data_IF_773896357726
#
_entry.id   IF_773896357726
#
_cell.length_a   1.000
_cell.length_b   1.000
_cell.length_c   1.000
_cell.angle_alpha   90.00
_cell.angle_beta   90.00
_cell.angle_gamma   90.00
#
_symmetry.space_group_name_H-M   'P 1'
#
loop_
_entity.id
_entity.type
_entity.pdbx_description
1 polymer ?
#
# COMPACT_ATOMS: atom_id res chain seq x y z
N UNK A 1 57.23 -16.33 -32.49
CA UNK A 1 55.75 -16.04 -32.20
C UNK A 1 55.75 -15.00 -30.68
N UNK A 2 55.84 -14.60 -30.29
CA UNK A 2 55.38 -13.66 -28.41
C UNK A 2 54.53 -13.92 -28.42
N UNK A 3 53.91 -15.10 -27.30
CA UNK A 3 52.56 -15.55 -26.93
C UNK A 3 52.62 -14.52 -25.13
N UNK A 4 52.13 -13.38 -25.35
CA UNK A 4 51.51 -12.72 -24.22
C UNK A 4 50.85 -13.27 -23.43
N UNK A 5 50.97 -13.35 -22.56
CA UNK A 5 50.12 -13.98 -21.19
C UNK A 5 49.74 -12.71 -20.27
N UNK A 6 48.51 -12.76 -20.58
CA UNK A 6 47.52 -11.99 -19.60
C UNK A 6 47.36 -12.75 -18.67
N UNK A 7 48.06 -11.74 -17.32
CA UNK A 7 47.28 -12.43 -16.11
C UNK A 7 46.22 -12.10 -15.48
N UNK A 8 44.81 -13.05 -15.24
CA UNK A 8 43.86 -12.67 -14.91
C UNK A 8 44.15 -12.12 -13.44
N UNK A 9 43.68 -11.14 -13.06
CA UNK A 9 43.57 -10.62 -11.47
C UNK A 9 41.99 -11.41 -11.25
N UNK A 10 42.72 -12.19 -10.00
CA UNK A 10 42.31 -12.86 -9.15
C UNK A 10 41.25 -11.60 -7.93
N UNK A 11 40.38 -11.70 -7.70
CA UNK A 11 40.18 -11.14 -6.23
C UNK A 11 40.38 -11.59 -5.47
N UNK A 12 41.28 -11.22 -4.31
CA UNK A 12 41.89 -11.23 -2.96
C UNK A 12 40.64 -11.92 -2.31
N UNK A 13 40.62 -12.82 -1.36
CA UNK A 13 39.48 -13.45 -0.04
C UNK A 13 39.26 -12.21 0.58
N UNK A 14 40.45 -11.85 1.33
CA UNK A 14 40.50 -10.16 1.96
C UNK A 14 39.67 -9.46 1.59
N UNK A 15 39.71 -9.01 0.08
CA UNK A 15 38.82 -8.24 -0.66
C UNK A 15 37.18 -8.82 -0.62
N UNK A 16 37.32 -9.41 -0.79
CA UNK A 16 35.73 -10.11 -0.47
C UNK A 16 34.86 -9.64 0.95
N UNK A 17 35.93 -10.13 1.87
CA UNK A 17 35.83 -10.16 3.28
C UNK A 17 35.36 -8.69 3.74
N UNK A 18 35.81 -7.74 3.23
CA UNK A 18 36.23 -6.77 3.82
C UNK A 18 34.43 -5.87 3.17
N UNK A 19 34.37 -6.35 2.35
CA UNK A 19 33.19 -5.80 1.23
C UNK A 19 31.95 -6.37 1.94
N UNK A 20 31.64 -7.65 2.22
CA UNK A 20 30.62 -7.70 2.87
C UNK A 20 30.10 -7.50 3.96
N UNK A 21 31.70 -7.01 5.18
CA UNK A 21 31.42 -6.76 6.29
C UNK A 21 30.65 -5.23 6.29
N UNK A 22 30.91 -4.33 5.63
CA UNK A 22 30.23 -3.12 5.27
C UNK A 22 29.25 -3.33 4.60
N UNK A 23 28.56 -3.79 3.83
CA UNK A 23 27.22 -4.32 3.31
C UNK A 23 26.69 -4.82 4.41
N UNK A 24 27.23 -5.45 5.34
CA UNK A 24 26.21 -5.99 6.22
C UNK A 24 25.63 -5.10 7.38
N UNK A 25 26.93 -3.92 8.07
CA UNK A 25 26.93 -2.89 8.37
C UNK A 25 25.89 -1.79 7.97
N UNK A 26 25.88 -1.71 6.71
CA UNK A 26 24.65 -1.08 5.62
C UNK A 26 23.60 -1.32 6.36
N UNK A 27 23.38 -2.66 6.00
CA UNK A 27 21.84 -3.37 5.58
C UNK A 27 21.19 -3.45 7.14
N UNK A 28 22.31 -3.84 8.37
CA UNK A 28 21.58 -4.03 9.39
C UNK A 28 20.59 -2.45 9.90
N UNK A 29 20.63 -1.62 9.26
CA UNK A 29 20.25 -0.31 9.71
C UNK A 29 19.14 0.44 9.13
N UNK A 30 19.48 -0.38 7.85
CA UNK A 30 18.93 0.12 6.21
C UNK A 30 16.86 -0.50 6.17
N UNK A 31 17.82 -2.14 6.89
CA UNK A 31 16.00 -3.34 6.38
C UNK A 31 15.05 -2.41 7.75
N UNK A 32 15.43 -2.56 8.90
CA UNK A 32 14.35 -1.89 9.73
C UNK A 32 13.50 -0.92 9.31
N UNK A 33 14.35 0.27 9.11
CA UNK A 33 14.05 1.64 8.42
C UNK A 33 13.06 1.08 7.02
N UNK A 34 13.26 0.42 6.61
CA UNK A 34 12.85 0.25 5.08
C UNK A 34 11.35 0.06 5.23
N UNK A 35 11.84 -1.77 6.56
CA UNK A 35 10.12 -1.77 6.77
C UNK A 35 9.57 -1.53 7.33
N UNK A 36 9.69 0.18 8.28
CA UNK A 36 8.78 0.64 8.64
C UNK A 36 8.33 1.88 7.79
N UNK A 37 9.30 2.40 6.58
CA UNK A 37 8.42 3.04 5.57
C UNK A 37 7.66 2.77 5.20
N UNK A 38 7.65 1.06 4.65
CA UNK A 38 6.78 0.48 3.81
C UNK A 38 5.57 0.26 4.23
N UNK A 39 5.70 -0.36 5.88
CA UNK A 39 4.08 0.09 6.38
C UNK A 39 3.56 1.61 6.39
N UNK A 40 4.04 2.16 6.47
CA UNK A 40 3.57 3.99 7.02
C UNK A 40 3.10 4.25 5.26
N UNK A 41 3.84 3.64 4.17
CA UNK A 41 3.11 4.07 2.90
C UNK A 41 2.08 3.04 2.61
N UNK A 42 2.01 1.97 3.00
CA UNK A 42 0.90 1.25 2.99
C UNK A 42 -0.34 1.97 3.71
N UNK A 43 0.12 2.17 5.23
CA UNK A 43 -0.65 2.65 5.58
C UNK A 43 -1.57 4.41 5.07
N UNK A 44 -0.70 4.77 4.53
CA UNK A 44 -1.30 6.08 4.06
C UNK A 44 -2.11 5.91 3.00
N UNK A 45 -1.46 5.15 1.75
CA UNK A 45 -2.25 4.65 0.61
C UNK A 45 -3.67 4.30 0.82
N UNK A 46 -3.73 3.32 1.86
CA UNK A 46 -4.72 2.96 2.43
C UNK A 46 -5.90 4.03 2.89
N UNK A 47 -5.58 4.97 3.70
CA UNK A 47 -6.14 6.34 4.42
C UNK A 47 -7.06 6.59 3.53
N UNK A 48 -6.03 7.01 1.92
CA UNK A 48 -6.11 7.37 1.01
C UNK A 48 -6.80 6.93 0.06
N UNK A 49 -7.20 5.84 -0.12
CA UNK A 49 -8.54 4.98 -0.69
C UNK A 49 -9.94 4.66 0.10
N UNK A 50 -9.53 5.05 0.92
CA UNK A 50 -10.41 4.82 2.07
C UNK A 50 -11.30 6.36 1.87
N UNK A 51 -10.97 7.41 2.11
CA UNK A 51 -11.48 9.26 1.77
C UNK A 51 -11.90 9.06 0.71
N UNK A 52 -11.33 8.59 -0.59
CA UNK A 52 -11.79 8.33 -1.90
C UNK A 52 -13.55 7.70 -2.12
N UNK A 53 -13.49 6.36 -1.48
CA UNK A 53 -14.51 5.66 -1.09
C UNK A 53 -15.34 6.28 -0.39
N UNK A 54 -14.89 7.01 0.67
CA UNK A 54 -16.46 7.99 1.68
C UNK A 54 -16.70 8.99 0.51
N UNK A 55 -15.78 9.52 -0.25
CA UNK A 55 -16.50 10.92 -1.25
C UNK A 55 -17.48 9.73 -2.13
N UNK A 56 -16.65 8.94 -2.85
CA UNK A 56 -17.73 8.45 -3.76
C UNK A 56 -19.09 8.15 -3.09
N UNK A 57 -18.78 7.13 -2.25
CA UNK A 57 -20.34 7.03 -1.40
C UNK A 57 -20.98 8.56 -1.11
N UNK A 58 -20.61 9.45 -0.25
CA UNK A 58 -21.69 10.21 -0.53
C UNK A 58 -22.10 11.25 -1.73
N UNK A 59 -21.32 11.35 -3.07
CA UNK A 59 -21.81 11.52 -4.14
C UNK A 59 -23.20 10.85 -4.56
N UNK A 60 -22.84 9.34 -4.35
CA UNK A 60 -23.43 8.47 -4.92
C UNK A 60 -24.93 8.66 -4.01
N UNK A 61 -24.72 8.73 -3.00
CA UNK A 61 -25.85 8.90 -1.77
C UNK A 61 -27.00 10.38 -2.32
N UNK A 62 -26.10 11.55 -2.71
CA UNK A 62 -26.56 13.17 -2.86
C UNK A 62 -27.43 12.50 -4.35
N UNK A 63 -26.82 11.67 -5.16
CA UNK A 63 -27.30 11.71 -6.51
C UNK A 63 -28.81 11.50 -6.80
N UNK A 64 -28.91 10.34 -6.42
CA UNK A 64 -30.02 9.01 -5.85
C UNK A 64 -30.61 9.35 -4.86
N UNK A 65 -30.84 10.22 -4.20
CA UNK A 65 -31.54 10.93 -3.23
C UNK A 65 -31.90 10.11 -2.11
N UNK A 66 -30.62 9.02 -1.47
CA UNK A 66 -30.40 7.82 -0.73
C UNK A 66 -30.01 8.39 0.72
N UNK A 67 -30.68 7.87 1.66
CA UNK A 67 -30.16 7.95 3.10
C UNK A 67 -29.01 7.61 3.89
N UNK A 68 -28.54 8.07 5.13
CA UNK A 68 -27.26 7.09 5.36
C UNK A 68 -27.36 5.59 5.74
N UNK A 69 -28.85 5.42 5.61
CA UNK A 69 -28.92 3.41 6.15
C UNK A 69 -29.07 3.02 4.46
N UNK A 70 -28.65 3.76 3.25
CA UNK A 70 -28.44 2.54 2.49
C UNK A 70 -27.08 2.60 2.06
N UNK A 71 -27.31 0.73 1.36
CA UNK A 71 -25.72 0.39 1.29
C UNK A 71 -25.48 0.58 -0.01
N UNK A 72 -24.36 1.21 -0.61
CA UNK A 72 -24.15 0.72 -2.01
C UNK A 72 -23.08 -0.14 -2.51
N UNK A 73 -23.78 -0.72 -3.85
CA UNK A 73 -23.35 -2.11 -4.44
C UNK A 73 -21.77 -1.40 -5.32
N UNK A 74 -20.77 -2.45 -4.60
CA UNK A 74 -19.70 -2.18 -6.43
C UNK A 74 -20.22 -1.85 -7.28
N UNK A 75 -20.98 -1.96 -7.96
CA UNK A 75 -21.55 -1.75 -9.47
C UNK A 75 -21.90 0.00 -9.05
N UNK A 76 -22.50 0.42 -8.60
CA UNK A 76 -22.77 1.67 -8.27
C UNK A 76 -21.54 2.47 -7.89
N UNK A 77 -20.56 2.06 -7.33
CA UNK A 77 -19.43 3.30 -7.23
C UNK A 77 -18.30 3.29 -8.17
N UNK A 78 -18.01 1.74 -8.57
CA UNK A 78 -16.95 1.70 -9.42
C UNK A 78 -17.34 1.13 -11.36
N UNK A 79 -16.49 1.77 -12.01
CA UNK A 79 -16.62 1.47 -13.11
C UNK A 79 -16.05 2.59 -14.26
N UNK A 80 -15.95 2.96 -15.14
CA UNK A 80 -15.36 4.32 -16.67
C UNK A 80 -16.11 4.87 -16.03
N UNK A 81 -17.21 4.77 -16.49
CA UNK A 81 -18.37 6.43 -16.25
C UNK A 81 -18.87 6.50 -14.91
N UNK A 82 -18.69 5.86 -13.84
CA UNK A 82 -18.60 6.07 -12.04
C UNK A 82 -17.89 7.14 -11.53
N UNK A 83 -18.30 7.07 -10.13
CA UNK A 83 -17.71 7.67 -9.23
C UNK A 83 -16.04 7.42 -9.22
N UNK A 84 -15.74 6.19 -9.24
CA UNK A 84 -14.30 5.74 -8.93
C UNK A 84 -14.23 4.78 -10.27
N UNK A 85 -12.92 5.53 -11.11
CA UNK A 85 -12.69 4.15 -12.59
C UNK A 85 -12.00 3.24 -12.31
N UNK A 86 -11.66 2.70 -11.02
CA UNK A 86 -11.51 1.08 -11.11
C UNK A 86 -11.53 1.25 -9.01
N UNK A 87 -11.78 -0.08 -8.95
CA UNK A 87 -11.70 -0.77 -7.85
C UNK A 87 -10.39 -0.73 -6.77
N UNK A 88 -10.42 0.05 -5.77
CA UNK A 88 -8.91 0.22 -5.07
C UNK A 88 -8.81 -1.32 -4.66
N UNK A 89 -7.78 -1.60 -4.38
CA UNK A 89 -7.33 -3.00 -3.71
C UNK A 89 -6.19 -2.53 -2.22
N UNK A 90 -6.01 -3.10 -1.28
CA UNK A 90 -5.47 -3.04 -0.54
C UNK A 90 -4.17 -3.29 -1.03
N UNK A 91 -3.47 -1.86 -0.10
CA UNK A 91 -1.41 -2.30 -0.98
C UNK A 91 -1.15 -2.95 0.09
N UNK A 92 -1.62 -3.19 1.52
CA UNK A 92 -1.25 -4.50 2.74
C UNK A 92 -2.15 -5.64 2.18
N UNK A 93 -2.78 -6.14 0.93
CA UNK A 93 -3.16 -7.71 0.82
C UNK A 93 -4.26 -7.47 -0.33
N UNK A 94 -4.63 -8.66 -1.14
CA UNK A 94 -5.51 -8.25 -1.96
C UNK A 94 -6.71 -8.38 -2.13
N UNK A 95 -7.26 -8.02 -0.96
CA UNK A 95 -8.13 -7.72 -0.54
C UNK A 95 -9.34 -6.54 -0.52
N UNK A 96 -10.79 -6.93 -1.01
CA UNK A 96 -11.18 -5.67 -1.58
C UNK A 96 -12.07 -4.56 -0.09
N UNK A 97 -12.06 -3.40 -0.23
CA UNK A 97 -12.43 -2.72 1.14
C UNK A 97 -14.36 -2.53 1.04
N UNK A 98 -14.82 -2.94 2.30
CA UNK A 98 -16.10 -3.30 3.00
C UNK A 98 -16.68 -2.05 2.87
N UNK A 99 -17.85 -1.30 1.97
CA UNK A 99 -18.13 -0.34 1.88
C UNK A 99 -19.33 0.45 3.07
N UNK A 100 -20.24 -0.89 3.58
CA UNK A 100 -20.97 -0.47 4.44
C UNK A 100 -22.05 0.40 3.82
N UNK A 101 -23.19 0.81 5.33
CA UNK A 101 -23.95 2.03 4.64
C UNK A 101 -22.97 3.03 4.68
N UNK A 102 -24.43 4.23 3.74
CA UNK A 102 -23.35 5.66 3.62
C UNK A 102 -22.87 6.15 4.82
N UNK A 103 -23.30 6.27 5.89
CA UNK A 103 -22.88 6.53 7.26
C UNK A 103 -22.10 5.93 8.28
N UNK A 104 -21.89 4.36 7.52
CA UNK A 104 -20.87 3.68 7.73
C UNK A 104 -19.46 3.89 7.47
N UNK A 105 -18.21 4.01 8.31
CA UNK A 105 -17.30 3.88 8.03
C UNK A 105 -16.47 2.94 7.05
N UNK A 106 -16.30 3.22 5.62
CA UNK A 106 -15.29 2.28 4.75
C UNK A 106 -14.58 1.60 5.39
N UNK A 107 -14.60 0.49 5.63
CA UNK A 107 -13.33 -0.96 6.27
C UNK A 107 -12.46 -1.15 5.46
N UNK A 108 -10.91 -1.59 6.06
CA UNK A 108 -10.18 -1.84 5.27
C UNK A 108 -10.42 -3.49 5.78
N UNK A 109 -10.59 -4.32 4.74
CA UNK A 109 -9.88 -5.89 5.45
C UNK A 109 -9.00 -6.38 6.37
N UNK A 110 -7.96 -5.51 6.53
CA UNK A 110 -6.60 -5.61 7.06
C UNK A 110 -6.83 -4.82 8.30
N UNK A 111 -7.74 -4.51 9.24
CA UNK A 111 -7.85 -3.80 10.44
C UNK A 111 -7.39 -4.73 11.43
N UNK A 112 -7.84 -5.97 11.27
CA UNK A 112 -6.84 -6.74 12.66
C UNK A 112 -5.15 -6.76 12.05
N UNK A 113 -4.35 -6.57 11.25
CA UNK A 113 -3.20 -6.65 11.38
C UNK A 113 -2.68 -5.06 11.97
N UNK A 114 -3.35 -3.90 11.37
CA UNK A 114 -3.00 -2.59 12.21
C UNK A 114 -4.01 -1.42 12.71
N UNK A 115 -4.37 -1.75 13.97
CA UNK A 115 -4.73 -0.62 14.42
C UNK A 115 -4.90 0.75 13.88
N UNK A 116 -4.44 1.04 12.66
CA UNK A 116 -4.33 2.52 12.26
C UNK A 116 -5.04 2.71 10.82
N UNK A 117 -6.13 1.96 10.41
CA UNK A 117 -6.48 1.56 9.30
C UNK A 117 -8.08 2.38 9.27
N UNK A 118 -8.46 2.67 10.69
CA UNK A 118 -10.00 3.25 11.28
C UNK A 118 -9.87 4.55 10.43
N UNK A 119 -10.93 4.82 9.37
CA UNK A 119 -11.14 6.12 9.43
C UNK A 119 -11.79 6.43 10.94
N UNK A 120 -11.11 7.00 11.73
CA UNK A 120 -11.77 7.47 12.95
C UNK A 120 -12.48 8.83 12.56
N UNK A 121 -14.04 8.30 13.10
CA UNK A 121 -14.66 9.48 12.57
C UNK A 121 -14.44 10.76 12.87
N UNK A 122 -14.17 11.65 11.82
CA UNK A 122 -13.95 12.68 12.73
C UNK A 122 -15.88 13.60 12.71
N UNK A 123 -15.93 13.44 13.54
CA UNK A 123 -16.60 14.87 14.12
C UNK A 123 -16.71 15.39 13.82
#
# INVERSE_FOLDING_TARGET
MKTTLTRKAGFTLVEIMIVVAIIGMLAAIAIPNFVKARKSSQTNACLNNMRQLQGAKSSWALENKKTGADTPVAADLFGADKFIKSEPTCPAGTTVYTLGSVDANVTCPNVGIETNHVLSAIY
#
